data_IF_481119716119
#
_entry.id   IF_481119716119
#
_cell.length_a   1.000
_cell.length_b   1.000
_cell.length_c   1.000
_cell.angle_alpha   90.00
_cell.angle_beta   90.00
_cell.angle_gamma   90.00
#
_symmetry.space_group_name_H-M   'P 1'
#
loop_
_entity.id
_entity.type
_entity.pdbx_description
1 polymer ?
#
# COMPACT_ATOMS: atom_id res chain seq x y z
N UNK A 1 20.81 -31.26 14.83
CA UNK A 1 22.06 -30.71 15.42
C UNK A 1 23.46 -31.09 14.40
N UNK A 2 22.85 -32.32 13.23
CA UNK A 2 23.93 -32.41 12.52
C UNK A 2 24.53 -31.55 11.63
N UNK A 3 23.32 -30.59 10.84
CA UNK A 3 23.52 -30.15 9.31
C UNK A 3 24.50 -28.69 9.69
N UNK A 4 23.98 -27.75 11.25
CA UNK A 4 25.34 -26.93 11.22
C UNK A 4 26.17 -27.17 11.69
N UNK A 5 26.47 -28.59 12.09
CA UNK A 5 27.74 -28.94 12.14
C UNK A 5 28.82 -29.58 11.07
N UNK A 6 27.98 -30.32 10.20
CA UNK A 6 28.58 -30.18 8.87
C UNK A 6 29.01 -28.83 8.01
N UNK A 7 28.02 -28.19 8.25
CA UNK A 7 28.17 -26.55 7.45
C UNK A 7 29.73 -25.95 7.96
N UNK A 8 29.83 -25.68 9.50
CA UNK A 8 31.09 -25.52 10.04
C UNK A 8 32.33 -26.04 9.77
N UNK A 9 32.36 -27.34 9.49
CA UNK A 9 33.37 -28.33 8.69
C UNK A 9 33.64 -28.15 7.52
N UNK A 10 32.58 -27.71 6.73
CA UNK A 10 32.42 -27.27 5.18
C UNK A 10 33.26 -26.05 4.97
N UNK A 11 32.92 -25.00 5.80
CA UNK A 11 33.35 -23.75 6.11
C UNK A 11 33.46 -23.06 7.04
N UNK A 12 34.62 -23.15 8.01
CA UNK A 12 34.66 -22.71 9.39
C UNK A 12 34.66 -21.59 9.91
N UNK A 13 34.47 -20.43 8.58
CA UNK A 13 34.15 -18.95 8.73
C UNK A 13 32.65 -18.44 8.80
N UNK A 14 31.79 -18.91 8.29
CA UNK A 14 30.93 -18.53 7.84
C UNK A 14 29.74 -19.55 7.90
N UNK A 15 30.37 -20.85 8.02
CA UNK A 15 29.17 -22.24 8.15
C UNK A 15 28.14 -22.28 6.91
N UNK A 16 26.65 -21.95 7.71
CA UNK A 16 25.53 -21.56 7.36
C UNK A 16 25.43 -20.56 6.83
N UNK A 17 25.73 -19.35 7.81
CA UNK A 17 25.60 -18.16 8.03
C UNK A 17 26.25 -17.56 6.12
N UNK A 18 27.31 -17.99 5.72
CA UNK A 18 27.40 -17.66 4.29
C UNK A 18 25.95 -17.95 3.43
N UNK A 19 25.66 -19.12 3.41
CA UNK A 19 24.48 -19.93 2.26
C UNK A 19 23.31 -18.67 3.02
N UNK A 20 23.19 -18.35 4.38
CA UNK A 20 22.23 -17.73 4.47
C UNK A 20 22.34 -16.44 3.80
N UNK A 21 23.38 -15.58 3.83
CA UNK A 21 23.31 -14.65 3.27
C UNK A 21 23.18 -14.27 1.50
N UNK A 22 23.94 -15.56 0.86
CA UNK A 22 23.74 -15.15 -0.39
C UNK A 22 21.89 -15.69 -0.86
N UNK A 23 21.37 -16.61 -0.07
CA UNK A 23 19.89 -16.38 -0.26
C UNK A 23 19.33 -15.40 -0.23
N UNK A 24 19.68 -14.28 1.00
CA UNK A 24 19.35 -13.06 0.73
C UNK A 24 19.04 -12.69 0.19
N UNK A 25 20.45 -12.17 -0.21
CA UNK A 25 20.81 -12.11 -2.21
C UNK A 25 19.98 -11.98 -3.09
N UNK A 26 20.00 -13.50 -3.52
CA UNK A 26 19.45 -14.07 -4.20
C UNK A 26 17.76 -13.72 -4.00
N UNK A 27 16.79 -13.44 -3.20
CA UNK A 27 15.54 -13.03 -2.74
C UNK A 27 15.70 -11.84 -3.29
N UNK A 28 16.44 -10.68 -2.63
CA UNK A 28 16.68 -9.13 -3.02
C UNK A 28 16.97 -9.20 -4.61
N UNK A 29 17.92 -9.17 -5.42
CA UNK A 29 17.70 -9.54 -6.22
C UNK A 29 15.88 -9.85 -7.52
N UNK A 30 15.95 -11.25 -7.17
CA UNK A 30 14.63 -11.76 -7.47
C UNK A 30 13.37 -10.59 -7.04
N UNK A 31 13.22 -10.26 -6.12
CA UNK A 31 12.27 -9.29 -5.61
C UNK A 31 12.27 -8.06 -6.79
N UNK A 32 13.63 -7.51 -6.97
CA UNK A 32 14.03 -5.89 -7.74
C UNK A 32 13.46 -6.44 -8.90
N UNK A 33 13.87 -7.50 -9.56
CA UNK A 33 13.68 -8.05 -11.17
C UNK A 33 12.11 -7.92 -11.33
N UNK A 34 11.28 -8.20 -10.48
CA UNK A 34 9.62 -8.78 -10.30
C UNK A 34 9.41 -7.41 -10.37
N UNK A 35 9.85 -6.32 -9.12
CA UNK A 35 9.22 -5.02 -9.19
C UNK A 35 9.64 -4.40 -10.43
N UNK A 36 10.65 -4.64 -11.44
CA UNK A 36 10.89 -3.96 -12.50
C UNK A 36 9.99 -3.98 -13.62
N UNK A 37 9.85 -5.68 -13.90
CA UNK A 37 9.13 -6.31 -14.34
C UNK A 37 7.27 -5.48 -14.36
N UNK A 38 6.79 -5.26 -13.09
CA UNK A 38 5.57 -4.93 -12.58
C UNK A 38 5.39 -3.67 -13.32
N UNK A 39 6.54 -2.66 -12.71
CA UNK A 39 6.61 -1.36 -13.52
C UNK A 39 6.45 -1.18 -15.12
N UNK A 40 7.17 -2.32 -16.17
CA UNK A 40 6.82 -2.25 -17.10
C UNK A 40 5.30 -2.38 -17.39
N UNK A 41 5.15 -3.49 -16.81
CA UNK A 41 3.30 -3.88 -17.19
C UNK A 41 2.66 -2.59 -16.83
N UNK A 42 2.66 -1.92 -15.69
CA UNK A 42 1.44 -0.81 -15.31
C UNK A 42 2.24 0.28 -16.04
N UNK A 43 3.76 0.67 -17.15
CA UNK A 43 3.37 1.66 -17.80
C UNK A 43 2.74 1.08 -19.51
N UNK A 44 3.00 -0.16 -19.57
CA UNK A 44 2.36 -0.60 -20.65
C UNK A 44 0.86 -0.58 -20.80
N UNK A 45 0.24 -1.28 -19.55
CA UNK A 45 -1.41 -0.80 -19.53
C UNK A 45 -1.96 0.52 -19.61
N UNK A 46 -1.41 1.68 -18.70
CA UNK A 46 -1.81 2.48 -19.38
C UNK A 46 -1.43 3.19 -19.89
N UNK A 47 -0.38 3.24 -21.26
CA UNK A 47 -0.27 3.43 -22.13
C UNK A 47 -0.60 2.84 -23.06
N UNK A 48 -1.69 1.58 -23.27
CA UNK A 48 -2.65 1.07 -24.20
C UNK A 48 -3.94 1.56 -23.42
N UNK A 49 -4.18 2.29 -22.24
CA UNK A 49 -5.59 2.82 -22.20
C UNK A 49 -6.17 3.32 -23.37
N UNK A 50 -7.21 2.61 -23.85
CA UNK A 50 -7.96 4.00 -24.90
C UNK A 50 -8.66 5.60 -24.45
N UNK A 51 -7.65 6.53 -25.49
CA UNK A 51 -8.14 7.37 -24.21
C UNK A 51 -10.20 7.64 -24.55
N UNK A 52 -10.51 7.71 -23.16
CA UNK A 52 -12.09 7.52 -23.12
C UNK A 52 -12.10 8.69 -23.60
N UNK A 53 -12.75 8.90 -24.90
CA UNK A 53 -13.42 10.38 -25.57
C UNK A 53 -13.67 10.72 -24.84
N UNK A 54 -13.44 12.08 -24.07
CA UNK A 54 -14.75 12.75 -23.00
C UNK A 54 -16.17 12.68 -24.18
N UNK A 55 -17.53 11.96 -24.02
CA UNK A 55 -18.61 11.88 -24.22
C UNK A 55 -19.03 13.60 -25.18
N UNK A 56 -18.93 13.21 -25.73
CA UNK A 56 -19.75 14.53 -27.02
C UNK A 56 -20.23 15.50 -25.64
N UNK A 57 -19.80 16.66 -25.57
CA UNK A 57 -20.76 17.72 -25.15
C UNK A 57 -21.87 17.40 -25.30
N UNK A 58 -22.62 17.12 -25.84
CA UNK A 58 -24.43 17.35 -25.86
C UNK A 58 -24.88 18.52 -25.01
N UNK A 59 -24.46 20.02 -25.41
CA UNK A 59 -24.57 21.41 -24.98
C UNK A 59 -25.97 21.34 -24.02
N UNK A 60 -24.95 21.09 -22.75
CA UNK A 60 -25.53 21.49 -21.44
C UNK A 60 -26.31 23.04 -21.22
N UNK A 61 -27.75 23.21 -21.35
CA UNK A 61 -28.24 24.37 -21.35
C UNK A 61 -27.21 25.12 -20.24
N UNK A 62 -27.11 26.46 -20.30
CA UNK A 62 -26.62 27.25 -18.97
C UNK A 62 -26.97 27.31 -17.22
N UNK A 63 -26.69 27.11 -16.51
CA UNK A 63 -27.55 27.01 -15.11
C UNK A 63 -28.03 28.48 -15.36
N UNK A 64 -29.37 28.18 -14.48
CA UNK A 64 -30.09 29.43 -13.97
C UNK A 64 -29.09 30.54 -13.28
N UNK A 65 -29.16 31.44 -13.13
CA UNK A 65 -28.50 32.48 -12.27
C UNK A 65 -29.27 31.82 -10.50
N UNK A 66 -28.10 32.18 -9.81
CA UNK A 66 -28.79 32.12 -8.20
C UNK A 66 -29.25 33.21 -7.88
N UNK A 67 -30.36 33.02 -6.82
CA UNK A 67 -31.15 33.62 -6.13
C UNK A 67 -30.48 34.67 -5.39
N UNK A 68 -30.91 35.47 -5.10
CA UNK A 68 -30.16 36.77 -4.29
C UNK A 68 -30.01 36.51 -2.65
N UNK A 69 -28.99 35.89 -2.32
CA UNK A 69 -28.61 35.72 -0.77
C UNK A 69 -29.27 35.98 -0.28
N UNK A 70 -30.57 35.84 0.60
CA UNK A 70 -31.38 36.28 2.26
C UNK A 70 -29.96 35.46 3.31
N UNK A 71 -29.48 36.50 3.85
CA UNK A 71 -28.18 36.17 4.88
C UNK A 71 -28.77 35.53 5.97
N UNK A 72 -29.10 34.24 6.11
CA UNK A 72 -29.55 33.40 7.13
C UNK A 72 -28.64 33.31 8.37
N UNK A 73 -29.65 33.76 9.40
CA UNK A 73 -28.75 34.16 10.89
C UNK A 73 -28.54 32.70 11.79
N UNK A 74 -28.97 31.54 10.95
CA UNK A 74 -28.44 29.80 11.68
C UNK A 74 -27.32 29.62 11.89
N UNK A 75 -26.47 30.50 11.20
CA UNK A 75 -24.47 30.18 11.84
C UNK A 75 -24.18 30.10 13.13
N UNK A 76 -24.70 31.09 13.77
CA UNK A 76 -24.22 31.91 15.21
C UNK A 76 -24.38 30.75 16.04
N UNK A 77 -25.74 29.72 16.22
CA UNK A 77 -25.89 28.95 17.01
C UNK A 77 -25.10 27.21 17.12
N UNK A 78 -24.45 27.44 16.25
CA UNK A 78 -23.67 26.48 16.05
C UNK A 78 -22.39 25.89 16.37
N UNK A 79 -21.86 26.71 16.99
CA UNK A 79 -20.82 27.08 17.83
C UNK A 79 -20.24 26.54 19.10
N UNK A 80 -21.88 26.12 19.40
CA UNK A 80 -21.60 25.49 21.03
C UNK A 80 -22.24 23.95 20.79
N UNK A 81 -21.41 22.99 20.92
CA UNK A 81 -20.89 21.70 20.74
C UNK A 81 -19.79 21.27 21.45
N UNK A 82 -19.48 20.77 22.93
CA UNK A 82 -18.42 20.38 23.04
C UNK A 82 -17.34 18.80 21.86
N UNK A 83 -15.87 18.93 22.37
CA UNK A 83 -15.28 17.66 21.36
C UNK A 83 -15.52 16.74 22.22
N UNK A 84 -15.80 15.64 21.88
CA UNK A 84 -15.91 14.65 22.34
C UNK A 84 -14.52 14.30 21.26
N UNK A 85 -13.80 14.26 21.66
CA UNK A 85 -12.65 13.35 21.55
C UNK A 85 -12.98 11.50 21.75
N UNK A 86 -13.09 10.97 21.07
CA UNK A 86 -12.52 9.31 20.55
C UNK A 86 -11.67 9.07 19.98
N UNK A 87 -9.99 9.19 20.15
CA UNK A 87 -9.34 8.22 19.85
C UNK A 87 -9.67 7.05 19.60
N UNK A 88 -9.95 6.05 19.02
CA UNK A 88 -9.58 5.08 18.34
C UNK A 88 -8.63 5.03 17.79
N UNK A 89 -7.49 5.05 17.73
CA UNK A 89 -6.61 4.39 17.73
C UNK A 89 -6.61 2.59 17.68
N UNK A 90 -7.16 1.99 16.38
CA UNK A 90 -7.51 0.82 16.31
C UNK A 90 -5.52 0.03 16.24
N UNK A 91 -4.93 -0.49 17.33
CA UNK A 91 -3.53 -1.05 16.97
C UNK A 91 -3.21 -2.11 15.89
N UNK A 92 -1.96 -1.68 15.01
CA UNK A 92 -1.43 -2.09 13.87
C UNK A 92 -1.27 -3.68 13.74
N UNK A 93 -2.08 -4.27 13.32
CA UNK A 93 -2.51 -5.70 13.68
C UNK A 93 -1.27 -6.81 13.43
N UNK A 94 -0.86 -6.48 14.56
CA UNK A 94 0.18 -8.00 15.40
C UNK A 94 1.13 -8.87 14.60
N UNK A 95 2.37 -8.88 14.89
CA UNK A 95 3.53 -9.77 14.18
C UNK A 95 3.54 -11.07 14.40
N UNK A 96 2.70 -11.33 15.38
CA UNK A 96 2.04 -13.24 15.76
C UNK A 96 1.09 -13.38 14.65
N UNK A 97 0.81 -12.91 14.02
CA UNK A 97 0.28 -13.66 12.67
C UNK A 97 0.92 -14.66 11.83
N UNK A 98 1.79 -14.86 11.79
CA UNK A 98 3.28 -15.79 11.03
C UNK A 98 3.26 -16.74 11.63
N UNK A 99 2.69 -16.99 12.95
CA UNK A 99 3.25 -18.13 14.02
C UNK A 99 2.38 -19.54 13.61
N UNK A 100 1.06 -19.01 12.80
CA UNK A 100 -0.01 -20.07 12.53
C UNK A 100 0.04 -20.97 11.35
N UNK A 101 1.44 -21.51 11.04
CA UNK A 101 2.30 -21.80 9.80
C UNK A 101 2.83 -23.46 10.29
N UNK A 102 2.59 -23.59 11.38
CA UNK A 102 3.36 -24.80 11.95
C UNK A 102 2.74 -25.86 12.05
N UNK A 103 1.81 -26.33 11.30
CA UNK A 103 0.33 -27.55 10.79
C UNK A 103 1.18 -27.83 9.49
N UNK A 104 1.71 -28.49 9.52
CA UNK A 104 2.75 -29.87 8.53
C UNK A 104 3.16 -30.74 8.97
#
# INVERSE_FOLDING_TARGET
>A
MAAEAQWRVRDPVYGSAGIIDRLQQQISAAQRDLATTRAEIAMARHASRPVQQPPPLMTLPPPPPPPPALCNVRHLLAMQAPHEEVVEEEPLMDPDVFLDLDDL
#
